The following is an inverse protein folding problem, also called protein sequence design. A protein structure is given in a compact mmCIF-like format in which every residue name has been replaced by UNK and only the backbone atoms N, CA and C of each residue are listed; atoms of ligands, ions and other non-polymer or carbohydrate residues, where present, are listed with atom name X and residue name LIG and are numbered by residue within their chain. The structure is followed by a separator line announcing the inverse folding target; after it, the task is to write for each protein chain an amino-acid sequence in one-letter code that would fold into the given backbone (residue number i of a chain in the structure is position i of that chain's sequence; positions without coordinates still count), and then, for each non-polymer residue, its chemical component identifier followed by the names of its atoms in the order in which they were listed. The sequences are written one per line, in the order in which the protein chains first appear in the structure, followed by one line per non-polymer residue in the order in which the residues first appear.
data_IF_610379339425
#
_entry.id   IF_610379339425
#
_cell.length_a   1.000
_cell.length_b   1.000
_cell.length_c   1.000
_cell.angle_alpha   90.00
_cell.angle_beta   90.00
_cell.angle_gamma   90.00
#
_symmetry.space_group_name_H-M   'P 1'
#
loop_
_entity.id
_entity.type
_entity.pdbx_description
1 polymer ?
#
# COMPACT_ATOMS: atom_id res chain seq x y z
N UNK A 1 20.47 -32.47 48.10
CA UNK A 1 20.24 -33.80 48.60
C UNK A 1 19.41 -34.32 46.48
N UNK A 2 19.98 -34.27 46.00
CA UNK A 2 20.13 -35.52 45.25
C UNK A 2 19.61 -36.92 44.56
N UNK A 3 19.74 -37.14 43.85
CA UNK A 3 18.87 -37.63 42.30
C UNK A 3 18.95 -38.89 42.26
N UNK A 4 17.65 -40.07 41.75
CA UNK A 4 18.19 -40.74 40.05
C UNK A 4 18.03 -40.45 38.89
N UNK A 5 18.72 -40.37 38.26
CA UNK A 5 19.34 -41.64 37.68
C UNK A 5 19.12 -43.28 38.34
N UNK A 6 18.46 -43.90 37.17
CA UNK A 6 18.98 -43.89 35.52
C UNK A 6 17.64 -45.08 35.03
N UNK A 7 17.60 -44.97 33.43
CA UNK A 7 18.55 -45.79 32.14
C UNK A 7 18.41 -45.63 31.03
N UNK A 8 19.30 -45.51 30.04
CA UNK A 8 18.97 -45.78 28.69
C UNK A 8 19.20 -47.68 28.45
N UNK A 9 18.34 -47.32 27.35
CA UNK A 9 18.03 -48.74 26.52
C UNK A 9 17.99 -48.38 25.36
N UNK A 10 19.47 -49.22 25.06
CA UNK A 10 19.79 -49.16 23.32
C UNK A 10 18.92 -50.56 22.49
N UNK A 11 18.47 -50.45 21.81
CA UNK A 11 17.49 -51.39 20.95
C UNK A 11 17.94 -51.07 19.74
N UNK A 12 18.92 -51.81 18.84
CA UNK A 12 19.52 -51.93 17.61
C UNK A 12 18.23 -52.82 16.85
N UNK A 13 17.57 -52.51 16.08
CA UNK A 13 17.48 -53.70 15.17
C UNK A 13 17.70 -52.80 13.98
N UNK A 14 18.09 -54.23 12.89
CA UNK A 14 18.28 -54.21 11.35
C UNK A 14 17.41 -54.24 10.51
N UNK A 15 17.47 -53.13 9.46
CA UNK A 15 16.24 -52.83 8.50
C UNK A 15 15.52 -53.84 7.92
N UNK A 16 14.36 -54.06 7.06
CA UNK A 16 14.10 -54.79 6.06
C UNK A 16 13.78 -53.38 4.93
N UNK A 17 14.59 -53.03 4.24
CA UNK A 17 13.53 -52.66 2.68
C UNK A 17 12.70 -53.36 2.20
N UNK A 18 11.70 -52.54 2.09
CA UNK A 18 10.34 -52.65 1.28
C UNK A 18 10.00 -51.80 -0.04
N UNK A 19 10.51 -52.01 -1.21
CA UNK A 19 10.11 -50.95 -2.21
C UNK A 19 8.54 -51.03 -2.17
N UNK A 20 7.85 -50.12 -1.93
CA UNK A 20 5.91 -50.16 -1.67
C UNK A 20 6.29 -49.09 -2.96
N UNK A 21 5.54 -49.29 -4.45
CA UNK A 21 5.36 -48.53 -5.14
C UNK A 21 3.79 -48.21 -4.92
N UNK A 22 3.29 -46.91 -4.63
CA UNK A 22 2.34 -46.21 -3.97
C UNK A 22 2.28 -44.59 -5.16
N UNK A 23 1.00 -45.05 -5.80
CA UNK A 23 0.75 -43.74 -6.97
C UNK A 23 0.48 -42.66 -6.62
N UNK A 24 1.09 -41.63 -7.56
CA UNK A 24 1.22 -40.39 -7.34
C UNK A 24 -0.29 -39.71 -8.00
N UNK A 25 -1.35 -39.72 -6.78
CA UNK A 25 -2.83 -38.67 -6.41
C UNK A 25 -2.42 -37.18 -6.95
N UNK A 26 -1.51 -36.96 -7.95
CA UNK A 26 -1.48 -35.45 -7.88
C UNK A 26 -2.55 -34.56 -7.70
N UNK A 27 -2.50 -33.81 -6.26
CA UNK A 27 -2.91 -32.80 -6.38
C UNK A 27 -2.97 -30.95 -6.36
N UNK A 28 -2.85 -30.62 -7.69
CA UNK A 28 -2.16 -29.46 -7.80
C UNK A 28 -2.58 -28.12 -6.97
N UNK A 29 -1.94 -27.71 -6.40
CA UNK A 29 -2.37 -26.54 -5.51
C UNK A 29 -2.20 -26.22 -4.06
N UNK A 30 -0.89 -26.50 -4.35
CA UNK A 30 -0.32 -26.02 -3.08
C UNK A 30 1.52 -25.67 -3.47
N UNK A 31 1.45 -24.04 -3.76
CA UNK A 31 2.83 -23.52 -4.34
C UNK A 31 2.67 -22.43 -3.08
N UNK A 32 3.76 -23.02 -2.28
CA UNK A 32 4.39 -22.07 -0.97
C UNK A 32 5.05 -21.14 -1.27
N UNK A 33 4.71 -19.95 -1.88
CA UNK A 33 5.20 -18.53 -2.58
C UNK A 33 6.04 -18.31 -0.83
N UNK A 34 7.71 -18.80 -0.92
CA UNK A 34 8.22 -17.94 0.22
C UNK A 34 8.52 -16.43 -0.02
N UNK A 35 8.91 -15.71 0.75
CA UNK A 35 9.18 -14.17 0.74
C UNK A 35 9.74 -13.80 -0.64
N UNK A 36 9.14 -12.58 -0.80
CA UNK A 36 9.49 -12.40 -2.32
C UNK A 36 10.97 -11.54 -2.23
N UNK A 37 11.66 -11.21 -3.16
CA UNK A 37 12.68 -10.88 -2.64
C UNK A 37 11.42 -9.18 -3.47
N UNK A 38 12.49 -7.98 -2.77
CA UNK A 38 12.37 -6.75 -3.39
C UNK A 38 12.68 -6.34 -4.52
N UNK A 39 12.53 -4.97 -5.46
CA UNK A 39 13.50 -4.31 -6.30
C UNK A 39 13.41 -4.89 -7.77
N UNK A 40 13.33 -6.89 -7.91
CA UNK A 40 13.57 -6.89 -9.15
C UNK A 40 11.85 -6.71 -9.74
N UNK A 41 11.17 -5.91 -9.64
CA UNK A 41 10.29 -5.65 -10.28
C UNK A 41 9.49 -3.93 -10.22
N UNK A 42 9.76 -3.48 -9.23
CA UNK A 42 9.63 -1.81 -9.10
C UNK A 42 8.69 -1.55 -9.80
N UNK A 43 7.48 -0.64 -9.93
CA UNK A 43 6.71 -0.30 -10.28
C UNK A 43 6.66 1.30 -9.92
N UNK A 44 6.88 2.38 -10.87
CA UNK A 44 6.94 3.67 -10.15
C UNK A 44 5.34 4.14 -10.84
N UNK A 45 4.06 4.59 -10.02
CA UNK A 45 2.77 5.25 -10.83
C UNK A 45 3.00 6.97 -10.40
N UNK A 46 2.66 7.27 -11.59
CA UNK A 46 2.36 8.95 -11.15
C UNK A 46 0.86 9.33 -11.13
N UNK A 47 0.92 10.13 -10.11
CA UNK A 47 -0.60 10.78 -9.19
C UNK A 47 -0.54 12.29 -9.24
N UNK A 48 0.68 12.63 -9.70
CA UNK A 48 0.71 14.32 -9.40
C UNK A 48 -0.26 15.10 -10.39
N UNK A 49 -0.45 16.12 -9.85
CA UNK A 49 -1.35 17.44 -10.29
C UNK A 49 -0.46 18.74 -10.71
N UNK A 50 0.64 18.58 -10.79
CA UNK A 50 1.66 19.59 -11.07
C UNK A 50 1.47 19.95 -13.15
N UNK A 51 1.55 20.62 -13.51
CA UNK A 51 1.57 20.35 -15.18
C UNK A 51 2.76 20.71 -15.84
N UNK A 52 3.79 20.83 -14.72
CA UNK A 52 5.56 21.11 -15.32
C UNK A 52 6.17 19.62 -14.82
N UNK A 53 5.29 19.05 -14.04
CA UNK A 53 6.17 17.17 -14.20
C UNK A 53 6.00 16.63 -15.16
N UNK A 54 7.18 16.02 -15.64
CA UNK A 54 7.05 14.90 -16.62
C UNK A 54 8.19 13.39 -16.10
N UNK A 55 7.06 12.74 -15.62
CA UNK A 55 7.33 11.76 -15.50
C UNK A 55 7.78 10.15 -16.16
N UNK A 56 7.36 10.57 -18.26
CA UNK A 56 6.68 9.68 -18.89
C UNK A 56 7.98 8.98 -18.56
N UNK A 57 9.63 9.68 -18.87
CA UNK A 57 11.06 9.67 -18.99
C UNK A 57 11.40 8.09 -18.44
N UNK A 58 10.46 8.10 -17.23
CA UNK A 58 10.64 6.66 -16.03
C UNK A 58 9.59 6.01 -16.91
N UNK A 59 8.88 5.53 -17.33
CA UNK A 59 7.98 4.58 -17.63
C UNK A 59 7.29 4.40 -16.88
N UNK A 60 6.74 5.29 -16.44
CA UNK A 60 5.63 5.32 -15.09
C UNK A 60 4.01 5.32 -15.62
N UNK A 61 3.10 4.36 -15.08
CA UNK A 61 1.97 4.56 -15.31
C UNK A 61 1.20 5.40 -14.50
N UNK A 62 -0.24 6.41 -15.12
CA UNK A 62 -0.77 6.72 -13.90
C UNK A 62 -1.91 6.06 -13.47
N UNK A 63 -1.60 6.38 -12.23
CA UNK A 63 -2.97 6.10 -11.08
C UNK A 63 -3.78 7.35 -10.99
N UNK A 64 -4.92 6.36 -10.79
CA UNK A 64 -6.05 7.14 -10.13
C UNK A 64 -6.38 7.14 -9.28
N UNK A 65 -6.41 8.53 -7.94
CA UNK A 65 -6.96 9.06 -6.88
C UNK A 65 -8.69 8.42 -6.41
N UNK A 66 -9.82 8.13 -5.85
CA UNK A 66 -10.79 8.49 -5.69
C UNK A 66 -10.67 9.44 -4.44
N UNK A 67 -10.88 10.72 -4.47
CA UNK A 67 -10.82 11.46 -3.79
C UNK A 67 -12.65 11.65 -2.99
N UNK A 68 -12.35 11.44 -1.38
CA UNK A 68 -13.37 11.56 -0.76
C UNK A 68 -14.55 12.62 -0.77
N UNK A 69 -13.97 13.74 -1.63
CA UNK A 69 -14.70 15.25 -1.93
C UNK A 69 -15.82 14.51 -3.43
N UNK A 70 -15.32 13.93 -4.62
CA UNK A 70 -15.53 13.63 -5.48
C UNK A 70 -17.21 12.67 -4.85
N UNK A 71 -17.05 11.85 -3.96
CA UNK A 71 -18.07 10.79 -3.08
C UNK A 71 -18.98 11.77 -2.43
N UNK A 72 -18.44 12.73 -1.42
CA UNK A 72 -19.39 13.63 -0.93
C UNK A 72 -20.04 14.59 -1.67
N UNK A 73 -19.99 14.62 -3.36
CA UNK A 73 -20.59 15.48 -3.96
C UNK A 73 -21.99 14.74 -4.52
N UNK A 74 -21.58 13.56 -4.36
CA UNK A 74 -22.53 12.35 -5.17
C UNK A 74 -23.75 12.44 -3.80
N UNK A 75 -23.53 12.46 -2.46
CA UNK A 75 -24.44 12.41 -1.51
C UNK A 75 -24.78 14.03 -0.91
N UNK A 76 -24.61 14.95 -1.16
CA UNK A 76 -24.69 16.40 -0.44
C UNK A 76 -24.07 16.96 0.34
N UNK A 77 -23.26 15.84 1.09
CA UNK A 77 -22.45 15.97 2.27
C UNK A 77 -21.34 17.61 1.53
N UNK A 78 -21.25 18.34 2.90
CA UNK A 78 -20.46 19.98 2.40
C UNK A 78 -19.48 19.91 4.15
N UNK A 79 -19.48 18.77 4.26
CA UNK A 79 -18.39 19.06 5.66
C UNK A 79 -17.04 17.85 5.06
N UNK A 80 -15.90 18.25 4.99
CA UNK A 80 -15.37 17.05 5.16
C UNK A 80 -14.27 16.48 6.50
N UNK A 81 -15.14 17.03 7.35
CA UNK A 81 -15.14 17.00 9.00
C UNK A 81 -15.62 15.12 9.62
N UNK A 82 -17.09 15.64 8.57
CA UNK A 82 -18.29 14.15 8.56
C UNK A 82 -18.02 12.68 7.99
N UNK A 83 -18.11 11.79 8.70
CA UNK A 83 -17.94 10.33 8.03
C UNK A 83 -18.54 10.56 7.11
N UNK A 84 -17.61 10.09 5.65
CA UNK A 84 -18.36 9.78 3.97
C UNK A 84 -19.02 8.85 4.68
N UNK A 85 -20.78 9.38 3.41
CA UNK A 85 -21.83 8.60 3.49
C UNK A 85 -21.87 7.86 2.46
N UNK A 86 -22.33 6.59 2.48
CA UNK A 86 -22.60 5.75 1.35
C UNK A 86 -23.08 6.78 0.06
N UNK A 87 -22.72 7.12 -0.96
CA UNK A 87 -24.00 7.02 -2.18
C UNK A 87 -24.94 6.37 -2.85
N UNK A 88 -26.00 6.41 -3.68
CA UNK A 88 -26.31 5.64 -4.33
C UNK A 88 -24.62 4.61 -5.69
N UNK A 89 -24.92 3.53 -5.04
CA UNK A 89 -24.30 2.33 -6.40
C UNK A 89 -24.08 3.07 -7.84
N UNK A 90 -25.35 2.96 -8.23
CA UNK A 90 -25.25 3.22 -9.71
C UNK A 90 -24.17 4.87 -9.94
N UNK A 91 -24.41 5.80 -9.12
CA UNK A 91 -23.74 7.17 -9.58
C UNK A 91 -22.50 6.77 -9.37
N UNK A 92 -21.88 6.26 -7.72
CA UNK A 92 -20.59 6.11 -7.55
C UNK A 92 -19.75 5.47 -8.28
N UNK A 93 -20.52 4.34 -9.39
CA UNK A 93 -19.71 3.84 -10.56
C UNK A 93 -20.07 3.94 -11.88
N UNK A 94 -20.76 4.75 -12.01
CA UNK A 94 -20.93 5.90 -13.09
C UNK A 94 -20.26 7.22 -12.84
N UNK A 95 -19.93 7.57 -11.84
CA UNK A 95 -18.35 8.56 -11.51
C UNK A 95 -17.24 7.94 -11.86
N UNK A 96 -17.19 6.70 -11.61
CA UNK A 96 -15.74 5.88 -11.44
C UNK A 96 -15.72 5.98 -12.85
N UNK A 97 -16.38 5.34 -13.90
CA UNK A 97 -16.43 4.74 -15.29
C UNK A 97 -16.51 6.22 -16.14
N UNK A 98 -16.38 7.66 -15.54
CA UNK A 98 -16.21 8.82 -16.39
C UNK A 98 -15.02 9.50 -15.61
N UNK A 99 -14.53 9.27 -14.75
CA UNK A 99 -13.11 9.99 -14.22
C UNK A 99 -11.92 8.93 -14.41
N UNK A 100 -12.28 7.75 -14.71
CA UNK A 100 -11.05 6.80 -14.73
C UNK A 100 -10.31 6.76 -16.38
N UNK A 101 -8.88 7.05 -16.65
CA UNK A 101 -8.06 6.64 -17.90
C UNK A 101 -7.75 5.25 -17.97
N UNK A 102 -7.22 5.13 -18.79
CA UNK A 102 -7.02 3.20 -19.11
C UNK A 102 -5.51 3.69 -18.47
N UNK A 103 -5.70 2.11 -17.53
CA UNK A 103 -4.12 1.88 -16.93
C UNK A 103 -4.09 2.00 -15.45
N UNK A 104 -2.65 1.22 -14.78
CA UNK A 104 -2.85 1.74 -12.98
C UNK A 104 -3.57 1.20 -12.47
N UNK A 105 -3.39 1.63 -11.00
CA UNK A 105 -4.03 1.48 -9.61
C UNK A 105 -5.21 2.63 -9.79
N UNK A 106 -5.93 1.94 -9.03
CA UNK A 106 -7.74 2.67 -8.69
C UNK A 106 -7.23 2.86 -7.56
N UNK A 107 -7.22 4.10 -6.18
CA UNK A 107 -6.40 4.26 -5.09
C UNK A 107 -8.01 5.10 -4.29
N UNK A 108 -8.59 4.65 -2.84
CA UNK A 108 -9.33 5.18 -2.48
C UNK A 108 -8.96 6.06 -1.58
N UNK A 109 -9.73 7.20 -1.72
CA UNK A 109 -9.07 7.95 -0.41
C UNK A 109 -10.23 8.61 0.38
N UNK A 110 -10.14 8.09 1.13
CA UNK A 110 -11.36 8.44 2.01
C UNK A 110 -10.99 7.81 3.62
N UNK A 111 -10.50 9.18 3.96
CA UNK A 111 -9.52 9.36 5.31
C UNK A 111 -10.63 9.74 6.61
N UNK A 112 -11.69 9.60 6.08
CA UNK A 112 -12.63 9.56 7.18
C UNK A 112 -13.19 8.61 7.76
N UNK A 113 -13.29 7.39 6.73
CA UNK A 113 -13.22 6.00 7.23
C UNK A 113 -12.28 5.50 7.84
N UNK A 114 -11.14 6.12 8.15
CA UNK A 114 -9.91 5.36 8.99
C UNK A 114 -10.35 4.56 9.92
N UNK A 115 -10.09 3.57 10.18
CA UNK A 115 -10.56 2.43 11.92
C UNK A 115 -10.07 2.82 12.90
N UNK A 116 -10.76 4.07 13.65
CA UNK A 116 -10.19 4.61 15.26
C UNK A 116 -11.19 4.92 15.63
N UNK A 117 -11.17 5.00 16.81
CA UNK A 117 -12.00 5.44 18.09
C UNK A 117 -12.90 3.84 18.78
N UNK A 118 -14.07 4.59 19.18
CA UNK A 118 -15.10 3.08 19.37
C UNK A 118 -15.05 2.07 19.03
N UNK A 119 -15.31 0.85 18.65
CA UNK A 119 -15.06 -0.51 17.93
C UNK A 119 -16.49 -0.43 17.22
N UNK A 120 -17.61 0.08 17.49
CA UNK A 120 -18.80 0.08 16.74
C UNK A 120 -18.69 1.50 15.70
N UNK A 121 -17.90 2.23 16.00
CA UNK A 121 -17.27 3.18 14.61
C UNK A 121 -16.40 2.81 14.12
N UNK A 122 -15.22 1.81 14.27
CA UNK A 122 -14.49 1.36 13.17
C UNK A 122 -15.37 0.16 12.24
N UNK A 123 -16.17 -0.57 13.40
CA UNK A 123 -16.81 -1.64 12.50
C UNK A 123 -17.59 -0.85 11.03
N UNK A 124 -18.40 0.05 11.73
CA UNK A 124 -19.05 0.51 10.47
C UNK A 124 -18.34 1.50 9.42
N UNK A 125 -17.15 1.92 9.74
CA UNK A 125 -16.39 2.24 9.00
C UNK A 125 -15.36 1.36 7.83
N UNK A 126 -15.03 -0.08 8.70
CA UNK A 126 -14.99 -1.04 8.00
C UNK A 126 -15.74 -1.26 7.10
N UNK A 127 -17.40 -1.38 7.12
CA UNK A 127 -17.82 -2.19 6.43
C UNK A 127 -18.33 -0.81 5.09
N UNK A 128 -18.68 0.36 5.24
CA UNK A 128 -18.52 1.66 4.20
C UNK A 128 -17.19 1.28 3.09
N UNK A 129 -15.66 0.66 3.31
CA UNK A 129 -14.73 0.63 2.56
C UNK A 129 -15.30 -0.81 1.76
N UNK A 130 -15.24 -1.82 3.08
CA UNK A 130 -16.29 -2.64 2.05
C UNK A 130 -16.95 -2.88 1.32
N UNK A 131 -17.65 -2.14 1.13
CA UNK A 131 -18.81 -1.76 -0.08
C UNK A 131 -18.12 -1.05 -1.27
N UNK A 132 -17.12 0.00 -0.47
CA UNK A 132 -16.42 0.99 -1.59
C UNK A 132 -15.43 0.40 -2.68
N UNK A 133 -14.88 -0.70 -2.03
CA UNK A 133 -14.12 -1.86 -2.69
C UNK A 133 -14.82 -2.13 -3.49
N UNK A 134 -15.91 -3.48 -3.08
CA UNK A 134 -16.88 -4.14 -3.83
C UNK A 134 -17.30 -2.98 -5.26
N UNK A 135 -17.71 -2.07 -5.07
CA UNK A 135 -18.34 -1.82 -6.15
C UNK A 135 -17.07 -0.81 -6.86
N UNK A 136 -16.25 -0.38 -6.53
CA UNK A 136 -14.97 -0.53 -7.18
C UNK A 136 -14.34 -1.24 -8.16
N UNK A 137 -14.50 -2.94 -7.72
CA UNK A 137 -13.89 -3.99 -8.09
C UNK A 137 -14.57 -4.18 -9.38
N UNK A 138 -16.04 -4.20 -9.21
CA UNK A 138 -17.19 -4.04 -10.22
C UNK A 138 -16.99 -3.47 -11.59
N UNK A 139 -16.67 -2.34 -11.05
CA UNK A 139 -15.99 -1.26 -12.12
C UNK A 139 -14.89 -1.83 -12.85
N UNK A 140 -14.12 -2.41 -11.52
CA UNK A 140 -12.63 -2.29 -12.79
C UNK A 140 -11.86 -3.81 -12.13
N UNK A 141 -12.44 -4.89 -12.81
CA UNK A 141 -12.34 -6.69 -12.36
C UNK A 141 -10.66 -6.54 -12.60
N UNK A 142 -10.00 -5.96 -13.55
CA UNK A 142 -8.49 -6.00 -13.98
C UNK A 142 -7.73 -5.44 -13.37
N UNK A 143 -8.22 -4.51 -12.40
CA UNK A 143 -7.31 -3.25 -12.19
C UNK A 143 -6.59 -3.39 -10.58
N UNK A 144 -5.81 -3.08 -10.34
CA UNK A 144 -5.17 -2.67 -8.88
C UNK A 144 -6.11 -1.93 -8.30
N UNK A 145 -6.59 -2.17 -6.77
CA UNK A 145 -7.57 -1.59 -6.15
C UNK A 145 -7.08 -1.92 -4.45
N UNK A 146 -7.38 -0.95 -3.71
CA UNK A 146 -6.81 -0.47 -2.56
C UNK A 146 -7.21 1.08 -1.75
N UNK A 147 -7.12 1.12 -1.17
CA UNK A 147 -7.13 2.34 -0.03
C UNK A 147 -5.96 3.25 0.44
N UNK A 148 -6.14 4.27 0.45
CA UNK A 148 -4.71 5.10 0.76
C UNK A 148 -4.93 4.89 2.54
N UNK A 149 -3.50 5.05 2.93
CA UNK A 149 -3.45 5.14 4.35
C UNK A 149 -4.01 4.32 5.50
N UNK A 150 -4.78 3.07 5.13
CA UNK A 150 -5.37 2.20 6.33
C UNK A 150 -4.17 1.72 7.32
N UNK A 151 -3.13 1.37 6.85
CA UNK A 151 -2.28 0.49 7.49
C UNK A 151 -1.90 1.07 9.14
N UNK A 152 -1.41 2.11 8.31
CA UNK A 152 -0.73 3.42 9.01
C UNK A 152 -1.86 4.21 9.94
N UNK A 153 -3.41 4.06 9.30
CA UNK A 153 -4.27 5.63 10.38
C UNK A 153 -5.05 4.30 10.99
N UNK A 154 -4.73 2.49 10.98
CA UNK A 154 -5.90 2.15 11.93
C UNK A 154 -5.24 2.48 13.06
N UNK A 155 -6.32 2.55 14.61
CA UNK A 155 -5.92 2.37 15.53
C UNK A 155 -5.36 0.68 15.92
N UNK A 156 -4.22 0.63 16.71
CA UNK A 156 -3.74 -0.80 17.20
C UNK A 156 -4.96 -1.79 17.82
N UNK A 157 -6.46 -0.90 18.39
CA UNK A 157 -7.26 -2.23 18.70
C UNK A 157 -8.60 -2.25 17.96
N UNK A 158 -8.04 -1.77 16.53
CA UNK A 158 -8.37 -2.49 15.00
C UNK A 158 -8.25 -2.93 14.16
N UNK A 159 -7.00 -3.75 14.28
CA UNK A 159 -5.81 -4.10 13.71
C UNK A 159 -6.50 -5.60 13.07
N UNK A 160 -7.48 -6.03 13.47
CA UNK A 160 -8.25 -6.98 13.15
C UNK A 160 -8.73 -6.79 11.65
N UNK A 161 -9.39 -5.59 12.08
CA UNK A 161 -10.79 -5.29 10.67
C UNK A 161 -9.85 -4.25 9.42
N UNK A 162 -8.78 -3.63 9.83
CA UNK A 162 -7.75 -3.84 8.99
C UNK A 162 -7.31 -4.95 8.31
N UNK A 163 -6.85 -6.23 8.81
CA UNK A 163 -6.29 -7.39 8.47
C UNK A 163 -8.14 -8.28 7.82
N UNK A 164 -8.97 -7.67 7.73
CA UNK A 164 -10.57 -8.44 7.25
C UNK A 164 -10.53 -8.20 6.19
N UNK A 165 -9.84 -6.29 6.25
CA UNK A 165 -10.12 -5.68 4.84
C UNK A 165 -8.88 -5.94 3.66
N UNK A 166 -7.71 -6.40 4.13
CA UNK A 166 -6.31 -7.15 3.03
C UNK A 166 -6.95 -7.81 2.33
N UNK A 167 -8.04 -8.65 2.04
CA UNK A 167 -8.37 -9.63 1.11
C UNK A 167 -9.32 -8.82 0.24
N UNK A 168 -9.56 -7.88 0.07
CA UNK A 168 -10.33 -6.95 -0.79
C UNK A 168 -9.28 -5.74 -1.38
N UNK A 169 -8.47 -6.31 -1.32
CA UNK A 169 -7.38 -5.10 -1.68
C UNK A 169 -6.09 -6.07 -2.42
N UNK A 170 -5.67 -5.20 -3.75
CA UNK A 170 -4.84 -6.06 -4.52
C UNK A 170 -3.24 -5.60 -4.39
N UNK A 171 -3.12 -4.48 -3.08
CA UNK A 171 -1.55 -3.54 -2.86
C UNK A 171 -2.52 -2.97 -1.81
N UNK A 172 -1.28 -3.35 -0.81
CA UNK A 172 -1.46 -1.74 0.30
C UNK A 172 -0.70 -0.36 -0.25
N UNK A 173 -1.61 0.78 0.03
CA UNK A 173 -1.28 1.94 -0.48
C UNK A 173 -0.64 2.97 0.80
N UNK A 174 0.35 2.77 1.73
CA UNK A 174 0.47 3.14 3.04
C UNK A 174 1.37 4.62 2.70
N UNK A 175 1.00 5.63 3.40
CA UNK A 175 1.52 7.42 3.24
C UNK A 175 3.50 6.96 3.37
N UNK A 176 4.34 7.67 3.01
CA UNK A 176 5.38 7.65 3.32
C UNK A 176 6.00 9.18 3.02
N UNK A 177 5.02 10.14 3.40
CA UNK A 177 5.52 11.80 3.63
C UNK A 177 6.37 12.33 4.12
N UNK A 178 7.69 12.90 3.89
CA UNK A 178 8.62 13.43 5.18
C UNK A 178 8.11 14.25 5.47
N UNK A 179 7.69 14.21 7.09
CA UNK A 179 7.16 14.33 7.92
C UNK A 179 8.25 15.41 8.95
N UNK A 180 9.83 14.69 8.71
CA UNK A 180 10.49 15.70 9.42
C UNK A 180 11.65 15.61 8.42
N UNK A 181 12.74 16.70 8.92
CA UNK A 181 13.98 16.88 7.71
C UNK A 181 15.20 15.84 8.23
N UNK A 182 15.08 14.55 8.59
CA UNK A 182 15.69 13.15 8.76
C UNK A 182 15.57 12.15 7.82
N UNK A 183 16.78 12.08 6.98
CA UNK A 183 16.09 10.74 5.92
C UNK A 183 16.44 9.78 7.06
N UNK A 184 17.15 9.61 7.95
CA UNK A 184 17.19 8.40 8.92
C UNK A 184 15.98 8.13 9.78
N UNK A 185 14.93 8.93 10.02
CA UNK A 185 14.01 9.12 10.68
C UNK A 185 12.99 8.79 9.53
N UNK A 186 12.81 9.08 8.34
CA UNK A 186 12.36 8.49 7.27
C UNK A 186 12.28 7.22 6.87
N UNK A 187 13.67 6.76 7.14
CA UNK A 187 14.23 5.53 6.43
C UNK A 187 13.34 4.75 7.57
N UNK A 188 13.74 4.83 8.85
CA UNK A 188 12.98 4.27 9.97
C UNK A 188 11.38 3.99 9.80
N UNK A 189 10.62 4.85 9.36
CA UNK A 189 9.49 4.91 8.90
C UNK A 189 9.63 3.79 7.75
N UNK A 190 9.83 3.65 6.66
CA UNK A 190 9.83 3.36 5.68
C UNK A 190 9.70 1.82 5.84
N UNK A 191 10.72 1.09 6.90
CA UNK A 191 11.17 -0.02 7.40
C UNK A 191 9.64 -0.23 8.38
N UNK A 192 9.19 0.45 8.65
CA UNK A 192 8.25 0.17 10.04
C UNK A 192 7.11 -0.34 8.83
N UNK A 193 6.59 0.73 7.99
CA UNK A 193 5.11 0.02 7.29
C UNK A 193 5.46 -0.77 6.42
N UNK A 194 6.86 -1.27 6.14
CA UNK A 194 7.02 -2.55 5.29
C UNK A 194 6.60 -3.29 6.54
N UNK A 195 7.11 -3.55 7.57
CA UNK A 195 6.90 -4.56 8.74
C UNK A 195 5.48 -4.80 8.80
N UNK A 196 4.49 -3.22 9.32
CA UNK A 196 3.06 -3.46 9.41
C UNK A 196 2.41 -4.24 8.19
N UNK A 197 2.59 -3.82 6.77
CA UNK A 197 2.06 -4.39 5.66
C UNK A 197 2.24 -6.28 5.22
N UNK A 198 3.75 -6.32 5.99
CA UNK A 198 4.30 -7.79 5.55
C UNK A 198 3.30 -8.50 6.94
N UNK A 199 3.00 -7.98 8.02
CA UNK A 199 2.55 -8.77 9.65
C UNK A 199 0.88 -8.95 8.92
N UNK A 200 0.60 -7.99 8.18
CA UNK A 200 -1.06 -8.49 7.41
C UNK A 200 -1.14 -8.97 6.57
N UNK A 201 -0.21 -9.28 5.31
CA UNK A 201 -0.57 -10.19 4.23
C UNK A 201 0.68 -9.73 3.56
N UNK A 202 2.10 -11.19 4.15
CA UNK A 202 2.97 -10.79 3.09
C UNK A 202 3.30 -10.96 1.79
N UNK A 203 2.50 -12.15 1.14
CA UNK A 203 2.09 -11.68 -0.13
C UNK A 203 1.56 -10.54 -0.99
N UNK A 204 0.98 -9.70 -0.04
CA UNK A 204 0.70 -8.64 -0.98
C UNK A 204 1.44 -7.49 -0.89
N UNK A 205 1.12 -6.99 -2.61
CA UNK A 205 2.26 -5.62 -2.99
C UNK A 205 2.06 -4.03 -2.22
N UNK A 206 3.18 -3.56 -1.73
CA UNK A 206 3.51 -2.59 -0.94
C UNK A 206 3.77 -1.60 -1.84
N UNK A 207 3.06 -0.36 -2.17
CA UNK A 207 2.72 0.70 -3.22
C UNK A 207 2.77 1.93 -2.48
N UNK A 208 3.55 2.41 -1.58
CA UNK A 208 3.73 3.68 -0.59
C UNK A 208 3.28 4.98 -1.52
N UNK A 209 2.97 6.04 -0.84
CA UNK A 209 2.52 7.28 -1.72
C UNK A 209 3.57 8.16 -1.30
N UNK A 210 4.67 8.97 -1.76
CA UNK A 210 5.82 9.68 -1.72
C UNK A 210 5.27 11.03 -2.59
N UNK A 211 6.01 12.06 -1.94
CA UNK A 211 5.62 13.08 -2.01
C UNK A 211 6.90 13.80 -2.57
N UNK A 212 7.59 14.93 -3.53
CA UNK A 212 8.95 15.55 -3.82
C UNK A 212 8.82 16.93 -2.37
N UNK A 213 7.95 16.88 -1.61
CA UNK A 213 7.51 18.22 -0.35
C UNK A 213 7.57 17.32 0.45
N UNK A 214 7.87 18.85 1.35
CA UNK A 214 7.81 18.32 3.43
C UNK A 214 5.97 18.18 3.32
N UNK A 215 6.15 17.16 3.89
CA UNK A 215 4.42 17.59 4.41
C UNK A 215 4.02 18.47 5.86
N UNK A 216 3.06 19.04 6.19
CA UNK A 216 2.63 20.18 6.55
C UNK A 216 3.45 20.14 8.11
N UNK A 217 3.46 18.86 8.73
CA UNK A 217 4.14 19.24 9.99
C UNK A 217 5.79 19.07 10.03
N UNK A 218 6.25 18.94 8.97
CA UNK A 218 7.59 19.52 8.99
C UNK A 218 7.97 21.49 8.18
N UNK A 219 6.93 21.08 7.11
CA UNK A 219 6.92 22.82 6.28
C UNK A 219 5.41 23.03 6.63
N UNK A 220 4.89 23.98 7.05
CA UNK A 220 3.65 24.55 6.70
C UNK A 220 3.63 25.29 5.49
N UNK A 221 4.43 25.93 4.86
CA UNK A 221 4.78 26.09 3.43
C UNK A 221 4.65 24.92 2.50
N UNK A 222 5.11 23.99 2.41
CA UNK A 222 5.39 22.42 2.06
C UNK A 222 6.42 22.87 0.95
N UNK A 223 7.45 23.19 1.55
CA UNK A 223 9.15 23.44 0.67
C UNK A 223 9.10 21.98 0.25
N UNK A 224 9.89 22.17 -1.15
CA UNK A 224 10.20 20.69 -2.03
C UNK A 224 11.28 20.46 -0.70
N UNK A 225 11.70 19.27 -1.29
CA UNK A 225 12.52 18.75 -0.47
C UNK A 225 14.16 18.71 -1.46
N UNK A 226 15.30 18.73 -0.12
CA UNK A 226 16.47 19.36 -0.93
C UNK A 226 16.62 17.72 -1.81
N UNK A 227 17.47 18.13 -2.97
CA UNK A 227 17.37 17.05 -3.84
C UNK A 227 18.43 16.11 -3.78
N UNK A 228 19.33 15.81 -2.86
CA UNK A 228 19.56 14.91 -2.36
C UNK A 228 18.82 13.55 -1.45
N UNK A 229 18.26 14.80 -0.56
CA UNK A 229 17.29 13.75 -0.07
C UNK A 229 16.05 12.92 -0.73
N UNK A 230 15.21 13.64 -1.53
CA UNK A 230 14.64 13.34 -2.56
C UNK A 230 14.98 11.83 -3.18
N UNK A 231 16.40 12.11 -3.52
CA UNK A 231 16.92 11.33 -4.56
C UNK A 231 17.40 9.77 -3.42
N UNK A 232 17.67 9.99 -2.33
CA UNK A 232 17.83 8.72 -1.53
C UNK A 232 16.38 8.14 -0.94
N UNK A 233 15.08 9.27 -1.00
CA UNK A 233 14.14 8.48 -0.62
C UNK A 233 13.50 7.54 -1.75
N UNK A 234 13.71 8.16 -2.78
CA UNK A 234 13.24 7.12 -4.14
C UNK A 234 14.08 6.40 -4.45
N UNK A 235 15.12 6.05 -4.22
CA UNK A 235 16.18 4.78 -4.01
C UNK A 235 15.89 4.05 -3.19
N UNK A 236 15.86 4.37 -1.56
CA UNK A 236 15.64 3.83 -0.36
C UNK A 236 14.22 2.85 -0.98
N UNK A 237 13.05 3.50 -1.32
CA UNK A 237 11.93 2.37 -1.91
C UNK A 237 11.93 1.84 -2.89
N UNK A 238 12.72 2.43 -3.79
CA UNK A 238 13.20 1.50 -4.85
C UNK A 238 13.70 0.21 -4.80
N UNK A 239 14.90 -0.09 -3.82
CA UNK A 239 15.24 -1.34 -3.06
C UNK A 239 14.27 -2.03 -1.96
N UNK A 240 13.58 -1.51 -1.14
CA UNK A 240 12.76 -1.90 -0.38
C UNK A 240 11.07 -2.70 -0.34
N UNK A 241 10.62 -1.58 -1.85
CA UNK A 241 9.20 -2.07 -2.04
C UNK A 241 8.86 -2.42 -3.19
N UNK A 242 7.50 -3.11 -3.63
CA UNK A 242 7.43 -3.29 -5.25
C UNK A 242 7.23 -2.26 -6.06
N UNK A 243 6.63 -0.63 -5.43
CA UNK A 243 6.88 0.11 -6.73
C UNK A 243 6.47 1.65 -5.29
N UNK A 244 5.98 2.45 -5.82
CA UNK A 244 5.50 3.92 -5.25
C UNK A 244 4.76 4.58 -6.01
N UNK A 245 3.97 5.02 -5.28
CA UNK A 245 3.06 6.09 -5.97
C UNK A 245 3.87 7.37 -5.68
N UNK A 246 4.30 8.43 -7.19
CA UNK A 246 4.17 9.72 -6.68
C UNK A 246 2.80 10.75 -6.86
N UNK A 247 3.26 11.47 -5.48
CA UNK A 247 1.55 12.19 -5.05
C UNK A 247 2.05 13.83 -5.77
N UNK A 248 1.57 14.57 -5.98
CA UNK A 248 1.46 16.13 -5.67
C UNK A 248 0.35 16.62 -5.51
N UNK A 249 0.02 17.41 -4.85
CA UNK A 249 -1.18 18.45 -4.49
C UNK A 249 -1.42 19.77 -5.63
N UNK A 250 -2.36 20.05 -5.94
CA UNK A 250 -2.50 21.02 -7.25
C UNK A 250 -1.75 22.13 -7.13
N UNK A 251 -0.92 22.60 -6.05
CA UNK A 251 0.12 23.75 -5.57
C UNK A 251 1.27 23.77 -5.92
N UNK A 252 1.91 23.94 -7.37
CA UNK A 252 3.30 24.11 -7.80
C UNK A 252 4.13 24.32 -6.98
N UNK A 253 5.15 24.27 -6.33
CA UNK A 253 6.50 24.54 -5.81
C UNK A 253 7.48 25.06 -6.54
N UNK A 254 6.82 25.75 -7.22
CA UNK A 254 8.07 26.37 -8.52
C UNK A 254 8.54 25.24 -9.33
N UNK A 255 9.63 25.94 -10.17
CA UNK A 255 10.33 25.11 -11.38
C UNK A 255 11.09 24.16 -10.62
N UNK A 256 11.28 22.91 -10.46
CA UNK A 256 11.84 21.52 -9.81
C UNK A 256 12.07 20.39 -10.40
N UNK A 257 13.09 20.31 -10.32
CA UNK A 257 14.26 18.99 -10.71
C UNK A 257 13.60 17.43 -10.42
N UNK A 258 12.89 17.87 -9.11
CA UNK A 258 12.45 16.26 -9.01
C UNK A 258 11.93 15.60 -10.17
N UNK A 259 11.15 15.35 -10.74
CA UNK A 259 11.08 14.18 -11.47
C UNK A 259 11.89 13.89 -12.42
N UNK A 260 12.88 14.68 -13.07
CA UNK A 260 14.07 14.21 -13.38
C UNK A 260 14.98 13.70 -12.42
N UNK A 261 15.09 13.93 -11.05
CA UNK A 261 15.82 13.44 -10.40
C UNK A 261 15.21 11.98 -10.03
N UNK A 262 14.05 11.70 -10.23
CA UNK A 262 13.54 10.26 -9.88
C UNK A 262 13.79 9.46 -11.03
N UNK A 263 13.89 10.22 -12.34
CA UNK A 263 13.59 9.17 -13.25
C UNK A 263 15.01 8.85 -13.31
N UNK A 264 16.14 9.73 -13.53
CA UNK A 264 17.53 9.33 -12.84
C UNK A 264 17.55 8.20 -11.97
N UNK A 265 17.00 7.95 -10.93
CA UNK A 265 17.38 7.28 -9.90
C UNK A 265 16.88 5.47 -10.39
N UNK A 266 15.46 5.86 -11.25
CA UNK A 266 14.96 4.69 -11.85
C UNK A 266 15.71 4.06 -12.61
N UNK A 267 16.01 4.85 -13.53
CA UNK A 267 17.36 4.51 -14.86
C UNK A 267 18.55 3.67 -14.30
N UNK A 268 18.80 3.80 -13.01
CA UNK A 268 20.20 3.06 -12.59
C UNK A 268 19.73 1.80 -11.20
N UNK A 269 18.32 1.70 -11.35
CA UNK A 269 17.77 0.32 -10.47
C UNK A 269 17.15 -0.41 -10.96
N UNK A 270 17.21 -0.14 -12.55
CA UNK A 270 16.42 -1.09 -13.41
C UNK A 270 17.26 -2.59 -14.47
#
# INVERSE_FOLDING_TARGET
MTAPRSLAVILLVTGVALSGCSASTGRPGDSSRGPRSAGAHFRLFDNTYYRDSDLSACRTSTSYTVYESRVMALTGQTSAKQELALPDRAAYQSMLRRAVDRGGPVILDFETLYLKGARHVAERRYDKLKRFLTWTRQVFPNRIVGVYGVLGNTDPAHRDLAKALAPLQDAFFPTLYTTRSSFTAWRAHLDSVRAEAQRVDPAKRIYPFIWPQFHAAASPTKALLPRAMWRSEVEAVAQTMDGAVVWSGARNAGSSTWARDTCAVMSTTA
#
